data_IF_415518388291
#
_entry.id   IF_415518388291
#
_cell.length_a   1.000
_cell.length_b   1.000
_cell.length_c   1.000
_cell.angle_alpha   90.00
_cell.angle_beta   90.00
_cell.angle_gamma   90.00
#
_symmetry.space_group_name_H-M   'P 1'
#
loop_
_entity.id
_entity.type
_entity.pdbx_description
1 polymer ?
#
# COMPACT_ATOMS: atom_id res chain seq x y z
N UNK A 1 -10.00 -23.00 -40.89
CA UNK A 1 -8.14 -23.00 -41.30
C UNK A 1 -8.15 -21.37 -40.98
N UNK A 2 -7.49 -21.06 -39.52
CA UNK A 2 -6.68 -19.78 -39.57
C UNK A 2 -5.61 -18.83 -39.55
N UNK A 3 -4.63 -20.01 -40.68
CA UNK A 3 -3.81 -19.28 -41.56
C UNK A 3 -3.42 -20.40 -42.48
N UNK A 4 -3.56 -19.66 -43.84
CA UNK A 4 -3.57 -20.40 -45.16
C UNK A 4 -2.44 -20.60 -45.94
N UNK A 5 -1.14 -19.72 -45.64
CA UNK A 5 -0.14 -19.71 -45.97
C UNK A 5 1.27 -19.99 -44.96
N UNK A 6 2.31 -20.53 -45.41
CA UNK A 6 3.61 -21.17 -44.76
C UNK A 6 4.10 -20.55 -43.24
N UNK A 7 3.95 -21.16 -42.26
CA UNK A 7 3.77 -20.61 -41.13
C UNK A 7 5.28 -20.48 -40.98
N UNK A 8 5.88 -19.06 -40.94
CA UNK A 8 7.54 -18.44 -40.88
C UNK A 8 7.21 -18.34 -39.03
N UNK A 9 8.48 -18.37 -38.52
CA UNK A 9 8.93 -18.04 -37.18
C UNK A 9 8.26 -16.62 -36.86
N UNK A 10 8.15 -15.63 -37.70
CA UNK A 10 7.48 -13.97 -37.20
C UNK A 10 5.66 -14.53 -36.82
N UNK A 11 5.15 -15.72 -37.72
CA UNK A 11 3.81 -15.50 -37.54
C UNK A 11 3.31 -16.40 -36.53
N UNK A 12 4.24 -17.37 -35.70
CA UNK A 12 4.49 -18.17 -34.45
C UNK A 12 4.58 -17.18 -33.87
N UNK A 13 5.05 -16.01 -33.60
CA UNK A 13 5.65 -15.07 -32.34
C UNK A 13 4.42 -14.56 -32.50
N UNK A 14 3.18 -14.07 -33.48
CA UNK A 14 2.35 -13.16 -33.31
C UNK A 14 0.99 -13.79 -32.79
N UNK A 15 1.33 -15.31 -33.22
CA UNK A 15 0.03 -16.14 -32.59
C UNK A 15 0.56 -16.25 -31.17
N UNK A 16 1.42 -16.55 -30.76
CA UNK A 16 2.18 -16.68 -29.40
C UNK A 16 1.16 -15.89 -28.18
N UNK A 17 1.58 -14.35 -29.17
CA UNK A 17 1.37 -13.24 -27.68
C UNK A 17 -0.40 -12.98 -28.19
N UNK A 18 -1.06 -13.50 -29.52
CA UNK A 18 -2.33 -13.87 -29.41
C UNK A 18 -3.39 -14.67 -28.18
N UNK A 19 -2.46 -15.72 -28.47
CA UNK A 19 -2.80 -17.00 -27.72
C UNK A 19 -2.64 -16.72 -26.47
N UNK A 20 -1.39 -16.42 -25.91
CA UNK A 20 -0.84 -16.06 -23.93
C UNK A 20 -2.19 -15.03 -23.63
N UNK A 21 -2.81 -13.88 -24.17
CA UNK A 21 -3.23 -12.98 -23.58
C UNK A 21 -5.16 -13.81 -24.17
N UNK A 22 -5.56 -14.44 -24.46
CA UNK A 22 -6.81 -15.32 -24.51
C UNK A 22 -6.67 -16.55 -23.57
N UNK A 23 -5.39 -16.56 -23.32
CA UNK A 23 -5.51 -17.92 -22.21
C UNK A 23 -5.73 -17.26 -20.69
N UNK A 24 -5.37 -15.79 -20.81
CA UNK A 24 -5.58 -14.79 -19.51
C UNK A 24 -7.04 -14.55 -19.33
N UNK A 25 -7.27 -14.00 -20.29
CA UNK A 25 -9.11 -13.63 -20.11
C UNK A 25 -9.78 -15.01 -20.15
N UNK A 26 -9.60 -16.11 -20.43
CA UNK A 26 -10.66 -17.21 -20.18
C UNK A 26 -9.95 -18.02 -19.07
N UNK A 27 -8.95 -17.79 -18.09
CA UNK A 27 -8.43 -18.11 -16.75
C UNK A 27 -9.81 -16.65 -16.05
N UNK A 28 -9.59 -15.74 -16.42
CA UNK A 28 -10.58 -14.42 -16.10
C UNK A 28 -12.02 -14.91 -15.73
N UNK A 29 -12.35 -15.21 -17.29
CA UNK A 29 -14.15 -15.93 -17.32
C UNK A 29 -14.22 -17.10 -16.22
N UNK A 30 -13.25 -17.75 -16.30
CA UNK A 30 -13.26 -19.36 -15.83
C UNK A 30 -13.62 -18.81 -14.21
N UNK A 31 -12.88 -18.05 -13.44
CA UNK A 31 -12.82 -17.16 -11.92
C UNK A 31 -14.03 -16.70 -11.61
N UNK A 32 -14.70 -15.80 -13.08
CA UNK A 32 -15.68 -15.20 -12.32
C UNK A 32 -17.52 -15.67 -13.30
N UNK A 33 -17.05 -16.61 -13.63
CA UNK A 33 -17.98 -17.91 -13.64
C UNK A 33 -18.10 -18.57 -12.09
N UNK A 34 -17.45 -18.75 -12.10
CA UNK A 34 -17.51 -19.74 -10.61
C UNK A 34 -17.63 -18.96 -9.43
N UNK A 35 -18.14 -17.53 -9.11
CA UNK A 35 -18.26 -16.43 -8.50
C UNK A 35 -19.54 -16.57 -8.83
N UNK A 36 -20.68 -16.09 -10.34
CA UNK A 36 -21.33 -15.73 -10.25
C UNK A 36 -22.39 -17.24 -10.24
N UNK A 37 -22.00 -18.33 -10.60
CA UNK A 37 -22.64 -19.69 -9.81
C UNK A 37 -23.13 -19.30 -8.80
N UNK A 38 -22.49 -18.85 -7.74
CA UNK A 38 -22.23 -19.27 -5.80
C UNK A 38 -23.43 -17.88 -6.01
N UNK A 39 -23.20 -16.71 -6.18
CA UNK A 39 -24.31 -16.08 -6.00
C UNK A 39 -25.64 -15.97 -6.38
N UNK A 40 -25.99 -16.87 -7.33
CA UNK A 40 -27.33 -17.20 -7.58
C UNK A 40 -28.24 -18.18 -6.80
N UNK A 41 -27.32 -18.73 -5.60
CA UNK A 41 -28.44 -19.29 -4.82
C UNK A 41 -28.32 -18.15 -3.21
N UNK A 42 -28.20 -17.61 -3.42
CA UNK A 42 -28.20 -16.32 -2.62
C UNK A 42 -29.05 -15.18 -2.42
N UNK A 43 -29.47 -15.12 -3.96
CA UNK A 43 -30.85 -13.76 -4.24
C UNK A 43 -32.05 -13.98 -3.94
N UNK A 44 -32.66 -14.49 -2.65
CA UNK A 44 -33.80 -14.93 -2.66
C UNK A 44 -34.49 -13.90 -1.41
N UNK A 45 -33.34 -13.24 -0.71
CA UNK A 45 -33.95 -12.39 0.69
C UNK A 45 -32.71 -11.26 0.67
N UNK A 46 -32.70 -10.84 0.54
CA UNK A 46 -32.20 -9.15 0.75
C UNK A 46 -32.84 -8.17 -0.37
N UNK A 47 -33.48 -7.55 -0.69
CA UNK A 47 -34.26 -6.35 -1.24
C UNK A 47 -34.15 -5.31 -0.62
N UNK A 48 -33.26 -5.17 -0.20
CA UNK A 48 -33.02 -3.46 0.54
C UNK A 48 -31.76 -3.27 0.58
N UNK A 49 -31.07 -2.26 0.16
CA UNK A 49 -30.09 -1.41 -0.21
C UNK A 49 -29.59 -1.19 -1.58
N UNK A 50 -30.27 0.26 -2.38
CA UNK A 50 -29.00 0.46 -3.58
C UNK A 50 -27.98 1.14 -3.19
N UNK A 51 -27.31 0.70 -3.80
CA UNK A 51 -25.53 1.25 -3.34
C UNK A 51 -25.42 0.89 -4.71
N UNK A 52 -24.57 1.63 -6.08
CA UNK A 52 -23.64 1.13 -7.15
C UNK A 52 -22.16 0.50 -6.30
N UNK A 53 -21.80 -0.25 -6.56
CA UNK A 53 -20.57 -0.60 -6.52
C UNK A 53 -19.36 -0.06 -7.21
N UNK A 54 -18.91 0.92 -6.25
CA UNK A 54 -17.77 1.24 -7.06
C UNK A 54 -16.65 1.07 -7.97
N UNK A 55 -16.64 1.36 -9.11
CA UNK A 55 -15.90 0.89 -10.28
C UNK A 55 -14.13 1.19 -9.78
N UNK A 56 -13.65 0.01 -9.52
CA UNK A 56 -12.27 0.22 -9.14
C UNK A 56 -11.64 1.09 -10.31
N UNK A 57 -11.49 2.51 -9.66
CA UNK A 57 -10.92 3.48 -10.52
C UNK A 57 -9.36 3.30 -10.64
N UNK A 58 -8.72 2.90 -11.68
CA UNK A 58 -7.33 2.91 -11.88
C UNK A 58 -6.72 4.54 -11.35
N UNK A 59 -6.10 4.45 -10.20
CA UNK A 59 -5.78 5.89 -9.25
C UNK A 59 -4.76 6.21 -10.13
N UNK A 60 -4.92 6.94 -11.20
CA UNK A 60 -3.29 7.86 -12.11
C UNK A 60 -2.77 8.63 -10.22
N UNK A 61 -1.41 7.32 -10.52
CA UNK A 61 -0.24 7.78 -9.26
C UNK A 61 -0.01 9.26 -9.70
N UNK A 62 0.37 10.35 -8.57
CA UNK A 62 0.86 11.35 -8.75
C UNK A 62 2.04 11.41 -9.67
N UNK A 63 2.21 12.26 -10.03
CA UNK A 63 3.79 12.89 -11.52
C UNK A 63 4.87 12.52 -10.29
N UNK A 64 5.58 11.76 -10.83
CA UNK A 64 6.34 11.08 -10.22
C UNK A 64 6.71 9.51 -9.22
N UNK A 65 5.80 8.86 -9.75
CA UNK A 65 5.67 7.88 -9.24
C UNK A 65 6.27 6.94 -10.23
N UNK A 66 7.19 6.37 -10.66
CA UNK A 66 7.22 4.69 -11.26
C UNK A 66 7.14 3.75 -10.95
N UNK A 67 5.28 2.63 -11.15
CA UNK A 67 5.88 0.89 -10.83
C UNK A 67 6.84 0.46 -11.58
N UNK A 68 7.86 1.00 -10.67
CA UNK A 68 8.82 -1.05 -10.82
C UNK A 68 8.70 -1.93 -10.58
N UNK A 69 8.27 -3.18 -11.15
CA UNK A 69 8.16 -4.34 -11.17
C UNK A 69 7.86 -5.34 -9.95
N UNK A 70 7.05 -4.40 -9.16
CA UNK A 70 6.85 -5.42 -7.62
C UNK A 70 8.11 -4.90 -6.48
N UNK A 71 8.91 -4.74 -6.66
CA UNK A 71 10.21 -3.69 -5.91
C UNK A 71 9.31 -2.71 -4.94
N UNK A 72 9.42 -2.60 -3.72
CA UNK A 72 9.40 -1.91 -2.48
C UNK A 72 9.98 -0.49 -2.96
N UNK A 73 9.54 0.14 -3.56
CA UNK A 73 10.37 1.70 -3.71
C UNK A 73 10.70 3.03 -2.38
N UNK A 74 11.20 3.18 -2.10
CA UNK A 74 11.31 4.03 -1.09
C UNK A 74 11.26 5.36 -1.21
N UNK A 75 10.37 5.89 -1.03
CA UNK A 75 9.99 7.82 -1.75
C UNK A 75 10.85 8.62 -1.15
N UNK A 76 11.77 9.44 -1.72
CA UNK A 76 12.51 10.66 -0.87
C UNK A 76 12.09 11.39 -0.01
N UNK A 77 10.52 11.32 0.10
CA UNK A 77 9.69 12.02 1.02
C UNK A 77 9.55 10.94 2.25
N UNK A 78 9.42 9.92 2.18
CA UNK A 78 9.80 9.24 2.95
C UNK A 78 10.93 8.94 3.95
N UNK A 79 12.12 9.47 3.05
CA UNK A 79 13.43 9.54 3.67
C UNK A 79 12.93 10.82 4.43
N UNK A 80 12.84 11.73 3.67
CA UNK A 80 12.87 13.36 4.32
C UNK A 80 11.75 13.14 5.53
N UNK A 81 10.79 12.53 5.70
CA UNK A 81 9.62 12.18 7.05
C UNK A 81 10.13 11.49 7.62
N UNK A 82 11.12 10.62 7.95
CA UNK A 82 11.92 9.52 8.45
C UNK A 82 12.82 11.08 9.56
N UNK A 83 13.47 11.58 8.64
CA UNK A 83 14.59 12.80 9.32
C UNK A 83 14.02 13.45 9.82
N UNK A 84 12.57 13.99 9.74
CA UNK A 84 11.66 14.97 10.72
C UNK A 84 11.39 14.13 11.82
N UNK A 85 11.01 13.09 11.64
CA UNK A 85 10.52 12.33 12.54
C UNK A 85 12.29 11.67 13.73
N UNK A 86 13.04 11.62 13.15
CA UNK A 86 14.65 11.28 14.05
C UNK A 86 14.93 12.60 14.71
N UNK A 87 14.52 13.86 14.04
CA UNK A 87 14.96 15.28 14.66
C UNK A 87 13.91 15.74 15.36
N UNK A 88 12.59 15.01 15.66
CA UNK A 88 11.60 15.32 16.62
C UNK A 88 11.96 14.57 18.39
N UNK A 89 12.59 13.10 17.55
CA UNK A 89 12.87 12.35 18.60
C UNK A 89 14.19 12.78 19.62
N UNK A 90 14.70 13.31 18.83
CA UNK A 90 16.52 13.48 19.74
C UNK A 90 16.16 13.89 20.66
N UNK A 91 15.30 14.18 21.16
CA UNK A 91 14.93 14.93 22.43
C UNK A 91 14.64 13.85 23.63
N UNK A 92 13.93 12.74 23.06
CA UNK A 92 13.70 11.90 23.94
C UNK A 92 14.60 10.54 24.07
N UNK A 93 15.06 10.17 22.55
CA UNK A 93 16.15 9.11 22.44
C UNK A 93 16.58 9.02 21.46
N UNK A 94 18.02 8.46 21.58
CA UNK A 94 18.70 8.24 20.81
C UNK A 94 18.76 7.92 19.48
N UNK A 95 18.96 9.05 18.35
CA UNK A 95 18.79 8.69 16.72
C UNK A 95 19.06 7.14 15.77
N UNK A 96 20.46 6.40 16.93
CA UNK A 96 20.68 5.33 16.44
C UNK A 96 19.33 4.17 16.54
N UNK A 97 18.87 4.48 17.66
CA UNK A 97 17.52 3.22 18.13
C UNK A 97 16.36 3.68 17.17
N UNK A 98 16.12 4.93 16.27
CA UNK A 98 14.55 5.22 15.46
C UNK A 98 15.19 4.30 14.52
N UNK A 99 14.77 3.10 14.00
CA UNK A 99 14.85 2.37 12.46
C UNK A 99 13.67 2.48 11.84
N UNK A 100 13.87 2.40 10.36
CA UNK A 100 13.01 2.68 9.48
C UNK A 100 13.22 1.13 8.71
N UNK A 101 11.49 0.46 8.57
CA UNK A 101 11.85 -0.56 7.56
C UNK A 101 10.92 -0.24 6.36
N UNK A 102 10.88 -0.63 5.20
CA UNK A 102 10.26 0.12 3.82
C UNK A 102 9.45 -1.47 3.69
N UNK A 103 7.74 -1.24 3.45
CA UNK A 103 6.91 -2.50 2.98
C UNK A 103 6.22 -1.72 1.95
N UNK A 104 5.59 -2.53 1.34
CA UNK A 104 5.31 -2.37 0.11
C UNK A 104 3.66 -1.29 0.79
N UNK A 105 3.59 -1.50 0.92
CA UNK A 105 2.03 -0.66 1.69
C UNK A 105 2.01 0.00 2.80
N UNK A 106 3.11 0.88 3.11
CA UNK A 106 3.62 1.63 4.09
C UNK A 106 5.31 1.55 4.54
N UNK A 107 5.54 3.01 5.10
CA UNK A 107 7.02 2.81 5.39
C UNK A 107 7.01 3.00 7.15
N UNK A 108 7.94 1.95 7.64
CA UNK A 108 7.71 2.46 8.99
C UNK A 108 9.05 2.87 9.47
N UNK A 109 8.18 3.45 10.59
CA UNK A 109 9.00 4.17 11.89
C UNK A 109 9.14 3.18 12.77
N UNK A 110 10.22 2.44 13.22
CA UNK A 110 10.25 1.80 14.63
C UNK A 110 11.61 1.85 15.81
N UNK A 111 10.85 1.69 16.73
CA UNK A 111 11.82 1.97 17.96
C UNK A 111 12.78 0.41 18.49
N UNK A 112 14.06 1.00 18.19
CA UNK A 112 14.92 -0.43 18.30
C UNK A 112 15.17 -1.48 17.43
N UNK A 113 14.35 -1.19 16.28
CA UNK A 113 14.05 -1.90 14.73
C UNK A 113 13.75 -3.56 15.90
N UNK A 114 12.27 -3.19 16.57
CA UNK A 114 11.31 -4.20 17.04
C UNK A 114 9.75 -3.51 16.22
N UNK A 115 9.08 -4.70 15.48
CA UNK A 115 8.05 -4.59 15.00
C UNK A 115 6.73 -4.73 16.38
N UNK A 116 7.07 -4.58 17.65
CA UNK A 116 6.56 -4.42 18.44
C UNK A 116 7.08 -3.17 19.31
N UNK A 117 7.59 -2.57 19.01
CA UNK A 117 7.17 -0.63 19.01
C UNK A 117 7.14 0.02 18.09
N UNK A 118 6.24 0.21 17.14
CA UNK A 118 6.10 1.26 16.22
C UNK A 118 5.90 2.35 16.52
N UNK A 119 6.59 3.34 15.89
CA UNK A 119 7.11 4.94 16.47
C UNK A 119 5.43 5.38 15.65
N UNK A 120 5.74 5.24 14.23
CA UNK A 120 4.86 5.97 13.15
C UNK A 120 4.93 5.40 12.04
N UNK A 121 3.85 5.37 10.69
CA UNK A 121 3.94 4.50 9.43
C UNK A 121 3.61 6.03 8.28
N UNK A 122 4.15 6.07 7.26
CA UNK A 122 4.11 6.59 6.60
C UNK A 122 3.43 5.96 5.11
N UNK A 123 1.93 6.79 4.83
CA UNK A 123 1.26 6.16 4.14
C UNK A 123 1.65 7.15 3.00
N UNK A 124 2.27 7.06 2.49
CA UNK A 124 2.70 8.25 1.18
C UNK A 124 2.69 7.80 -0.81
N UNK A 125 2.51 6.44 -0.31
CA UNK A 125 1.96 6.04 -1.58
C UNK A 125 1.15 5.80 -2.07
N UNK A 126 -0.09 6.78 -1.50
CA UNK A 126 -1.51 6.78 -1.90
C UNK A 126 -1.64 8.21 -2.30
N UNK A 127 -2.42 8.75 -3.15
CA UNK A 127 -2.86 9.89 -4.01
C UNK A 127 -2.64 11.21 -2.40
N UNK A 128 -3.33 10.10 -1.31
CA UNK A 128 -3.59 11.07 -0.26
C UNK A 128 -2.60 10.75 0.94
N UNK A 129 -1.61 11.68 1.32
CA UNK A 129 -0.84 11.48 1.98
C UNK A 129 -1.37 11.36 3.83
N UNK A 130 -0.67 10.20 4.48
CA UNK A 130 -1.19 10.07 5.69
C UNK A 130 -0.23 9.33 6.72
N UNK A 131 0.14 9.86 7.83
CA UNK A 131 0.89 9.12 8.88
C UNK A 131 -0.37 8.20 9.83
N UNK A 132 0.23 7.43 10.36
CA UNK A 132 -0.02 6.07 11.06
C UNK A 132 0.73 6.44 12.38
N UNK A 133 0.15 6.67 13.59
CA UNK A 133 -0.13 6.99 14.96
C UNK A 133 -0.60 5.99 15.63
N UNK A 134 0.65 6.04 16.51
CA UNK A 134 -0.01 4.53 17.67
C UNK A 134 -0.82 5.42 18.87
N UNK A 135 -1.42 4.80 19.50
CA UNK A 135 -1.80 4.58 20.74
C UNK A 135 -1.20 4.01 22.01
N UNK A 136 -1.59 4.14 23.16
CA UNK A 136 -1.06 3.48 24.23
C UNK A 136 -1.86 2.13 23.71
N UNK A 137 -2.75 1.63 23.52
CA UNK A 137 -3.44 0.44 22.99
C UNK A 137 -2.58 0.25 22.03
N UNK A 138 -1.64 0.16 21.26
CA UNK A 138 -1.05 0.04 20.22
C UNK A 138 -1.93 -0.02 18.57
N UNK A 139 -3.15 0.82 18.51
CA UNK A 139 -3.70 1.10 17.73
C UNK A 139 -3.51 2.11 16.91
N UNK A 140 -3.55 2.10 15.66
CA UNK A 140 -2.93 2.64 14.82
C UNK A 140 -4.15 3.72 13.86
N UNK A 141 -4.06 5.11 14.47
CA UNK A 141 -4.52 6.18 13.68
C UNK A 141 -3.94 6.50 12.70
N UNK A 142 -5.00 6.84 11.81
CA UNK A 142 -4.48 7.71 9.95
C UNK A 142 -4.87 8.72 10.43
N UNK A 143 -4.17 9.72 10.31
CA UNK A 143 -4.41 11.21 9.52
C UNK A 143 -3.57 11.10 9.02
N UNK A 144 -4.24 12.32 7.87
CA UNK A 144 -4.20 12.90 6.73
C UNK A 144 -3.26 14.27 6.43
N UNK A 145 -1.69 14.35 6.45
CA UNK A 145 -1.38 15.22 5.84
C UNK A 145 -1.33 15.79 4.58
N UNK A 146 -0.96 17.03 4.65
CA UNK A 146 -0.92 17.87 2.96
C UNK A 146 0.40 17.85 2.53
N UNK A 147 1.16 18.10 4.15
CA UNK A 147 2.48 18.59 3.81
C UNK A 147 3.47 17.90 4.61
N UNK A 148 5.11 17.64 4.09
CA UNK A 148 5.79 16.74 5.22
C UNK A 148 6.02 17.76 6.62
N UNK A 149 5.78 19.09 6.70
CA UNK A 149 5.76 19.97 7.86
C UNK A 149 4.65 19.75 8.90
N UNK A 150 3.67 19.29 8.48
CA UNK A 150 2.32 18.62 9.42
C UNK A 150 2.80 18.09 10.03
N UNK A 151 4.13 16.61 9.81
CA UNK A 151 4.54 16.02 10.91
C UNK A 151 5.14 16.69 12.21
N UNK A 152 5.39 17.94 12.54
CA UNK A 152 5.64 18.49 13.77
C UNK A 152 4.43 18.95 14.08
N UNK A 153 3.48 19.04 13.53
CA UNK A 153 2.15 19.29 14.48
C UNK A 153 1.54 17.92 15.33
N UNK A 154 2.21 16.70 14.96
CA UNK A 154 2.31 15.61 15.64
C UNK A 154 3.24 15.02 16.98
N UNK A 155 4.31 16.25 17.02
CA UNK A 155 5.17 15.76 17.57
C UNK A 155 5.26 15.51 19.02
N UNK A 156 4.13 15.63 19.38
CA UNK A 156 3.94 15.88 21.46
C UNK A 156 3.29 14.02 21.42
N UNK A 157 2.94 13.89 20.45
CA UNK A 157 2.78 12.11 19.99
C UNK A 157 3.21 12.00 19.81
N UNK A 158 4.23 11.60 19.00
CA UNK A 158 5.62 10.58 18.95
C UNK A 158 6.61 10.50 19.87
N UNK A 159 6.74 11.44 20.84
CA UNK A 159 7.56 11.40 22.02
C UNK A 159 6.83 10.90 23.11
N UNK A 160 5.55 10.97 23.24
CA UNK A 160 4.26 10.37 23.88
C UNK A 160 4.64 8.99 23.66
N UNK A 161 4.27 8.44 22.44
CA UNK A 161 4.68 7.07 22.20
C UNK A 161 5.31 6.65 22.37
N UNK A 162 7.04 6.94 22.08
CA UNK A 162 8.64 5.99 22.51
C UNK A 162 8.65 6.37 24.11
N UNK A 163 7.84 7.41 24.87
CA UNK A 163 7.90 7.38 26.74
C UNK A 163 6.73 6.23 26.99
N UNK A 164 5.93 5.85 26.34
CA UNK A 164 5.32 4.53 26.60
C UNK A 164 6.30 3.33 26.88
N UNK A 165 6.95 3.33 25.35
CA UNK A 165 7.92 2.09 24.83
C UNK A 165 8.98 1.91 26.22
N UNK A 166 9.58 3.16 26.40
CA UNK A 166 10.44 3.19 27.67
C UNK A 166 10.50 3.11 28.95
N UNK A 167 8.82 3.46 28.95
CA UNK A 167 8.74 3.06 30.79
C UNK A 167 7.69 1.71 31.10
N UNK A 168 7.97 0.90 29.47
CA UNK A 168 7.06 -0.52 29.60
C UNK A 168 8.89 -1.73 29.15
N UNK A 169 9.64 -0.87 29.69
CA UNK A 169 10.66 -2.31 29.64
C UNK A 169 11.12 -1.99 31.01
#
# INVERSE_FOLDING_TARGET
>A
KVYDGRITQNVRNQFRSIVEGALHQLVHDKVRGRLSSALQEEQASAAEELSPPEEEEEEELPEGVVRVDGEVVTLEEELEGFRIVQAILREVVDVDRVAKRDLKSYFNVLLDDTNRQPICRFHFHSKTKRIGLFDEEKNEERVEIESLGDIYGHAEHLRRTVQFYEESE
#
